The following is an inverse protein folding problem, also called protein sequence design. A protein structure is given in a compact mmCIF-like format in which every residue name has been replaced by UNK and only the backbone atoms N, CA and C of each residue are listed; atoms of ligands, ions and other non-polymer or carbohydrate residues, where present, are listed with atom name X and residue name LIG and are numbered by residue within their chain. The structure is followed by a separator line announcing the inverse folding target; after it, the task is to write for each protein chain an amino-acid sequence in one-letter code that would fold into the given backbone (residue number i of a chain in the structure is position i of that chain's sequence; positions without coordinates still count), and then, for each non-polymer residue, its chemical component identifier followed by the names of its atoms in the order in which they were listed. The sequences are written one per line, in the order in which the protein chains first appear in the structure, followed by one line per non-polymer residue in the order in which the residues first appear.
data_IF_303118514219
#
_entry.id   IF_303118514219
#
_cell.length_a   1.000
_cell.length_b   1.000
_cell.length_c   1.000
_cell.angle_alpha   90.00
_cell.angle_beta   90.00
_cell.angle_gamma   90.00
#
_symmetry.space_group_name_H-M   'P 1'
#
loop_
_entity.id
_entity.type
_entity.pdbx_description
1 polymer ?
#
# COMPACT_ATOMS: atom_id res chain seq x y z
N UNK A 1 8.46 39.04 -22.49
CA UNK A 1 8.25 38.00 -21.20
C UNK A 1 8.07 38.57 -20.11
N UNK A 2 6.67 39.63 -20.06
CA UNK A 2 6.77 40.85 -19.15
C UNK A 2 6.33 40.04 -17.33
N UNK A 3 6.97 40.02 -16.96
CA UNK A 3 6.48 39.47 -15.64
C UNK A 3 5.27 40.85 -14.44
N UNK A 4 4.30 40.23 -14.26
CA UNK A 4 3.73 41.14 -13.55
C UNK A 4 3.61 41.07 -12.15
N UNK A 5 3.26 41.22 -11.39
CA UNK A 5 3.77 41.80 -10.06
C UNK A 5 2.90 40.66 -8.67
N UNK A 6 2.03 39.83 -9.57
CA UNK A 6 0.63 39.47 -9.18
C UNK A 6 0.92 37.41 -8.49
N UNK A 7 2.39 37.13 -9.26
CA UNK A 7 2.52 35.81 -9.26
C UNK A 7 3.67 35.47 -8.49
N UNK A 8 3.44 34.99 -7.21
CA UNK A 8 4.64 34.36 -6.71
C UNK A 8 4.67 32.87 -6.70
N UNK A 9 5.82 32.93 -8.37
CA UNK A 9 5.95 31.34 -8.32
C UNK A 9 7.36 31.03 -7.79
N UNK A 10 7.17 30.08 -6.76
CA UNK A 10 8.52 29.81 -5.69
C UNK A 10 8.38 28.09 -6.64
N UNK A 11 10.09 27.57 -6.74
CA UNK A 11 10.34 26.10 -6.60
C UNK A 11 11.26 25.95 -5.16
N UNK A 12 10.56 25.13 -4.10
CA UNK A 12 11.34 24.66 -3.55
C UNK A 12 12.53 23.64 -3.52
N UNK A 13 13.84 23.69 -3.33
CA UNK A 13 14.78 22.47 -2.82
C UNK A 13 15.14 22.57 -1.29
N UNK A 14 14.50 20.83 -1.01
CA UNK A 14 15.24 21.02 0.28
C UNK A 14 16.37 19.61 0.19
N UNK A 15 17.48 19.87 0.56
CA UNK A 15 18.18 18.65 0.79
C UNK A 15 18.13 18.33 2.44
N UNK A 16 17.82 17.23 2.67
CA UNK A 16 17.56 16.57 4.12
C UNK A 16 19.06 15.16 4.36
N UNK A 17 19.85 15.32 4.90
CA UNK A 17 20.75 14.53 5.46
C UNK A 17 19.83 13.59 5.98
N UNK A 18 20.12 12.34 5.40
CA UNK A 18 19.81 10.86 5.90
C UNK A 18 20.51 10.27 6.77
N UNK A 19 22.02 10.01 6.76
CA UNK A 19 22.79 9.78 7.92
C UNK A 19 23.73 10.76 8.58
N UNK A 20 23.70 11.18 9.55
CA UNK A 20 24.50 11.85 10.70
C UNK A 20 25.94 11.07 10.10
N UNK A 21 26.58 11.24 9.62
CA UNK A 21 28.01 10.79 9.25
C UNK A 21 29.03 11.78 9.90
N UNK A 22 29.03 11.60 10.89
CA UNK A 22 30.48 12.59 11.37
C UNK A 22 31.39 12.78 10.43
N UNK A 23 31.90 12.93 9.49
CA UNK A 23 32.90 12.76 8.83
C UNK A 23 33.05 14.16 8.42
N UNK A 24 34.35 15.05 9.09
CA UNK A 24 35.19 16.18 8.63
C UNK A 24 35.47 16.15 7.41
N UNK A 25 35.36 15.47 6.40
CA UNK A 25 35.66 15.61 5.02
C UNK A 25 34.51 16.11 3.95
N UNK A 26 34.69 16.18 2.90
CA UNK A 26 33.52 15.86 1.89
C UNK A 26 32.43 15.16 2.05
N UNK A 27 31.18 15.81 1.75
CA UNK A 27 29.88 14.60 1.93
C UNK A 27 29.51 14.11 1.01
N UNK A 28 29.13 12.68 0.30
CA UNK A 28 29.03 11.95 -0.39
C UNK A 28 27.35 12.67 -0.74
N UNK A 29 26.98 12.53 -2.10
CA UNK A 29 25.43 12.66 -2.71
C UNK A 29 24.71 12.00 -1.61
N UNK A 30 25.10 10.60 -1.43
CA UNK A 30 24.27 9.32 -0.78
C UNK A 30 23.61 9.73 0.26
N UNK A 31 24.68 11.23 0.93
CA UNK A 31 24.10 10.68 2.58
C UNK A 31 22.63 11.71 2.57
N UNK A 32 22.70 12.62 1.05
CA UNK A 32 21.52 13.65 0.99
C UNK A 32 20.42 12.85 0.36
N UNK A 33 18.88 13.31 0.78
CA UNK A 33 17.99 13.08 0.02
C UNK A 33 17.23 14.66 -0.34
N UNK A 34 17.10 14.58 -1.71
CA UNK A 34 17.08 15.93 -2.34
C UNK A 34 15.13 16.33 -2.44
N UNK A 35 14.13 16.88 -2.24
CA UNK A 35 12.76 16.87 -2.02
C UNK A 35 12.98 18.59 -3.27
N UNK A 36 11.91 18.21 -4.19
CA UNK A 36 11.75 19.44 -5.03
C UNK A 36 9.96 19.67 -5.01
N UNK A 37 9.66 20.84 -4.72
CA UNK A 37 8.26 21.34 -4.86
C UNK A 37 8.03 22.39 -5.82
N UNK A 38 7.17 21.83 -6.48
CA UNK A 38 6.68 23.01 -7.59
C UNK A 38 5.12 23.38 -7.33
N UNK A 39 5.03 24.51 -7.42
CA UNK A 39 3.71 25.09 -6.73
C UNK A 39 2.99 24.92 -8.51
N UNK A 40 3.27 25.08 -9.55
CA UNK A 40 2.78 24.80 -10.69
C UNK A 40 2.78 23.56 -10.71
N UNK A 41 2.93 22.18 -10.50
CA UNK A 41 3.45 21.22 -10.95
C UNK A 41 1.53 20.22 -10.25
N UNK A 42 1.12 20.12 -11.70
CA UNK A 42 -0.63 19.61 -11.64
C UNK A 42 0.17 17.98 -12.40
N UNK A 43 -0.97 17.20 -11.91
CA UNK A 43 -0.84 15.76 -12.91
C UNK A 43 -1.12 16.10 -13.85
N UNK A 44 -1.71 17.42 -14.71
CA UNK A 44 -1.78 17.39 -15.68
C UNK A 44 -1.12 18.23 -16.45
N UNK A 45 0.01 19.02 -16.13
CA UNK A 45 1.19 19.68 -16.37
C UNK A 45 2.72 18.90 -16.81
N UNK A 46 2.40 17.31 -16.07
CA UNK A 46 3.56 15.98 -16.77
C UNK A 46 3.49 15.94 -18.11
N UNK A 47 4.01 17.27 -19.14
CA UNK A 47 3.61 17.29 -20.09
C UNK A 47 5.82 17.06 -20.50
N UNK A 48 6.20 16.44 -21.73
CA UNK A 48 7.21 15.63 -22.04
C UNK A 48 8.31 16.76 -21.31
N UNK A 49 8.72 18.51 -21.97
CA UNK A 49 9.55 19.13 -20.78
C UNK A 49 9.63 19.19 -19.86
N UNK A 50 8.45 19.02 -18.77
CA UNK A 50 9.10 18.95 -17.23
C UNK A 50 9.33 17.44 -16.61
N UNK A 51 9.03 16.37 -17.58
CA UNK A 51 9.56 15.37 -17.41
C UNK A 51 10.95 15.19 -17.39
N UNK A 52 11.68 15.64 -18.83
CA UNK A 52 13.23 16.27 -18.56
C UNK A 52 13.82 17.02 -17.91
N UNK A 53 13.17 18.06 -17.01
CA UNK A 53 13.32 18.88 -15.97
C UNK A 53 13.47 18.12 -14.69
N UNK A 54 12.91 17.57 -14.80
CA UNK A 54 12.70 16.93 -12.64
C UNK A 54 13.33 15.64 -13.15
N UNK A 55 13.00 14.62 -14.17
CA UNK A 55 13.50 13.38 -14.35
C UNK A 55 14.93 13.22 -14.88
N UNK A 56 14.98 14.03 -16.11
CA UNK A 56 16.14 14.00 -16.76
C UNK A 56 17.61 14.94 -16.00
N UNK A 57 17.35 16.30 -15.80
CA UNK A 57 17.60 17.12 -15.73
C UNK A 57 18.38 17.14 -14.05
N UNK A 58 17.18 17.02 -13.17
CA UNK A 58 17.50 17.14 -11.56
C UNK A 58 17.67 15.35 -10.76
N UNK A 59 17.51 14.89 -11.65
CA UNK A 59 17.68 12.96 -11.14
C UNK A 59 16.37 13.12 -10.22
N UNK A 60 15.23 13.56 -10.13
CA UNK A 60 13.96 13.36 -9.11
C UNK A 60 13.34 12.73 -9.29
N UNK A 61 12.28 11.91 -8.68
CA UNK A 61 11.07 11.03 -8.71
C UNK A 61 10.01 11.70 -8.57
N UNK A 62 8.80 11.73 -9.48
CA UNK A 62 7.33 11.83 -8.34
C UNK A 62 7.58 11.28 -7.36
N UNK A 63 6.92 11.66 -6.36
CA UNK A 63 6.97 11.59 -5.12
C UNK A 63 4.87 10.81 -5.12
N UNK A 64 4.77 9.21 -4.95
CA UNK A 64 3.80 8.96 -4.88
C UNK A 64 2.66 9.61 -4.43
N UNK A 65 1.06 9.23 -4.84
CA UNK A 65 0.15 10.29 -4.24
C UNK A 65 -0.27 9.15 -2.69
N UNK A 66 -0.50 10.01 -1.77
CA UNK A 66 -1.14 9.09 -0.82
C UNK A 66 -2.00 7.48 -0.93
N UNK A 67 -2.80 8.27 -2.27
CA UNK A 67 -3.89 6.67 -2.96
C UNK A 67 -2.92 5.85 -3.50
N UNK A 68 -1.92 5.96 -3.99
CA UNK A 68 -0.90 5.21 -4.67
C UNK A 68 -0.54 4.19 -3.44
N UNK A 69 0.15 5.16 -2.53
CA UNK A 69 0.65 4.55 -1.41
C UNK A 69 -0.03 3.48 -0.58
N UNK A 70 -1.26 3.96 -0.19
CA UNK A 70 -2.31 3.37 0.23
C UNK A 70 -2.48 1.54 -0.12
N UNK A 71 -3.16 2.62 -1.38
CA UNK A 71 -2.49 0.92 -2.73
C UNK A 71 -1.14 0.13 -2.57
N UNK A 72 -0.18 0.42 -2.73
CA UNK A 72 0.93 -0.20 -2.81
C UNK A 72 0.65 -0.73 -1.26
N UNK A 73 0.64 -0.53 -0.07
CA UNK A 73 0.98 -0.68 1.50
C UNK A 73 -0.21 -1.83 1.42
N UNK A 74 -1.50 -2.10 0.82
CA UNK A 74 -2.50 -3.09 0.55
C UNK A 74 -1.96 -4.28 -0.50
N UNK A 75 -1.38 -3.90 -1.38
CA UNK A 75 -0.75 -4.90 -2.28
C UNK A 75 0.56 -5.53 -2.10
N UNK A 76 1.62 -5.08 -1.63
CA UNK A 76 2.58 -5.64 -0.98
C UNK A 76 2.15 -6.50 0.15
N UNK A 77 1.58 -6.02 1.25
CA UNK A 77 1.07 -6.57 2.61
C UNK A 77 0.62 -7.64 2.36
N UNK A 78 -0.72 -7.68 1.24
CA UNK A 78 -1.48 -8.56 0.47
C UNK A 78 -0.21 -9.90 -0.04
N UNK A 79 0.30 -9.69 -0.76
CA UNK A 79 1.86 -10.39 -1.11
C UNK A 79 2.28 -11.31 -0.49
N UNK A 80 3.00 -10.37 0.23
CA UNK A 80 3.84 -11.26 1.78
C UNK A 80 2.98 -12.14 2.26
N UNK A 81 1.69 -11.87 3.12
CA UNK A 81 0.57 -12.71 3.49
C UNK A 81 0.15 -14.02 2.59
N UNK A 82 0.31 -13.82 1.35
CA UNK A 82 0.48 -14.97 0.25
C UNK A 82 1.11 -15.52 0.26
N UNK A 83 2.13 -15.54 0.70
CA UNK A 83 4.07 -16.13 0.29
C UNK A 83 4.06 -16.46 1.56
N UNK A 84 4.03 -16.26 2.59
CA UNK A 84 4.59 -16.16 3.85
C UNK A 84 3.76 -17.60 4.69
N UNK A 85 2.38 -17.49 4.84
CA UNK A 85 1.32 -18.12 5.60
C UNK A 85 0.75 -19.16 4.58
N UNK A 86 1.10 -20.33 4.87
CA UNK A 86 0.77 -21.58 4.38
C UNK A 86 -0.18 -22.43 4.79
N UNK A 87 -0.30 -22.57 6.03
CA UNK A 87 -1.71 -22.49 7.05
C UNK A 87 -3.02 -21.37 6.62
N UNK A 88 -4.12 -22.55 6.26
CA UNK A 88 -4.92 -21.49 5.78
C UNK A 88 -5.57 -20.63 6.98
N UNK A 89 -5.67 -20.76 7.98
CA UNK A 89 -7.11 -20.57 9.28
C UNK A 89 -5.80 -18.85 9.50
N UNK A 90 -4.35 -19.13 9.26
CA UNK A 90 -3.94 -18.23 10.09
C UNK A 90 -3.79 -17.08 8.78
N UNK A 91 -3.35 -17.60 7.41
CA UNK A 91 -3.41 -16.62 6.13
C UNK A 91 -4.95 -15.70 6.10
N UNK A 92 -5.96 -16.29 6.42
CA UNK A 92 -7.55 -16.00 6.32
C UNK A 92 -7.32 -14.95 7.39
N UNK A 93 -6.79 -15.00 8.72
CA UNK A 93 -6.82 -14.05 10.14
C UNK A 93 -6.09 -12.88 9.47
N UNK A 94 -4.61 -13.10 9.02
CA UNK A 94 -3.95 -11.94 8.71
C UNK A 94 -4.59 -11.14 7.54
N UNK A 95 -5.55 -11.61 6.30
CA UNK A 95 -6.18 -11.15 5.81
C UNK A 95 -7.12 -10.24 6.33
N UNK A 96 -7.97 -10.90 7.26
CA UNK A 96 -9.02 -9.99 7.85
C UNK A 96 -8.38 -8.77 8.61
N UNK A 97 -6.93 -9.52 9.42
CA UNK A 97 -6.55 -7.82 9.97
C UNK A 97 -5.90 -6.99 9.19
N UNK A 98 -5.48 -7.00 7.92
CA UNK A 98 -5.08 -5.98 6.55
C UNK A 98 -6.69 -5.37 6.48
N UNK A 99 -7.87 -5.97 6.35
CA UNK A 99 -9.22 -5.03 5.99
C UNK A 99 -9.56 -4.74 7.30
N UNK A 100 -9.10 -5.22 8.54
CA UNK A 100 -10.00 -4.61 9.89
C UNK A 100 -8.58 -2.85 9.80
N UNK A 101 -7.79 -3.22 9.51
CA UNK A 101 -6.52 -2.07 9.68
C UNK A 101 -6.91 -0.89 8.75
N UNK A 102 -7.23 -1.18 7.34
CA UNK A 102 -7.47 -0.47 6.24
C UNK A 102 -8.38 0.51 6.68
N UNK A 103 -9.62 -0.47 6.99
CA UNK A 103 -11.09 -0.09 6.83
C UNK A 103 -11.88 0.01 7.65
N UNK A 104 -11.82 -0.59 8.98
CA UNK A 104 -12.45 -0.54 10.13
C UNK A 104 -11.94 0.38 10.79
N UNK A 105 -10.36 0.52 11.38
CA UNK A 105 -9.45 1.04 12.13
C UNK A 105 -9.87 2.56 11.71
N UNK A 106 -10.02 3.58 12.54
CA UNK A 106 -10.40 4.94 11.98
C UNK A 106 -9.18 5.87 12.08
N UNK A 107 -7.73 4.94 12.26
CA UNK A 107 -6.31 6.09 11.58
C UNK A 107 -6.28 6.25 10.70
N UNK A 108 -5.67 7.45 10.74
CA UNK A 108 -5.78 8.14 9.10
C UNK A 108 -4.21 7.95 8.35
N UNK A 109 -3.61 7.22 9.20
CA UNK A 109 -2.09 7.02 8.14
C UNK A 109 -1.76 5.20 8.28
N UNK A 110 -1.21 4.73 7.67
CA UNK A 110 -0.56 3.26 7.17
C UNK A 110 0.90 3.82 7.82
N UNK A 111 1.27 2.27 8.51
CA UNK A 111 2.75 2.68 9.07
C UNK A 111 2.66 0.39 8.69
N UNK A 112 4.18 0.27 7.83
CA UNK A 112 4.99 -1.11 7.72
C UNK A 112 5.09 -1.69 9.30
N UNK A 113 5.80 -0.55 10.35
CA UNK A 113 5.97 -1.12 11.89
C UNK A 113 5.05 -1.26 12.27
N UNK A 114 3.54 -0.60 12.45
CA UNK A 114 2.00 -0.58 13.17
C UNK A 114 1.61 -1.88 12.54
N UNK A 115 2.06 -2.39 11.40
CA UNK A 115 0.76 -3.45 11.02
C UNK A 115 1.16 -4.65 11.57
N UNK A 116 2.80 -4.79 10.66
CA UNK A 116 3.93 -5.93 11.49
C UNK A 116 3.88 -6.17 13.20
N UNK A 117 4.08 -4.85 13.96
CA UNK A 117 3.61 -5.42 15.14
C UNK A 117 2.54 -5.63 16.01
N UNK A 118 1.29 -5.58 15.40
CA UNK A 118 0.43 -5.64 15.86
C UNK A 118 -0.12 -7.10 14.88
N UNK A 119 -0.15 -7.35 14.23
CA UNK A 119 -0.50 -8.24 13.14
C UNK A 119 0.72 -9.25 12.44
N UNK A 120 1.25 -9.32 12.57
CA UNK A 120 2.57 -9.91 12.03
C UNK A 120 2.97 -11.19 12.84
N UNK A 121 3.08 -12.36 12.71
CA UNK A 121 3.61 -13.03 13.75
C UNK A 121 5.52 -12.64 13.84
N UNK A 122 5.79 -12.93 15.11
CA UNK A 122 6.71 -12.28 16.05
C UNK A 122 8.12 -13.28 14.64
N UNK A 123 8.40 -14.06 14.44
CA UNK A 123 8.77 -15.54 13.40
C UNK A 123 8.81 -14.27 11.97
N UNK A 124 8.25 -13.75 12.01
CA UNK A 124 7.86 -13.09 10.17
C UNK A 124 7.89 -11.57 10.10
N UNK A 125 8.15 -10.85 11.80
CA UNK A 125 8.14 -9.17 11.50
C UNK A 125 9.04 -8.31 10.79
N UNK A 126 10.40 -9.43 10.90
CA UNK A 126 11.69 -8.73 9.71
C UNK A 126 11.47 -9.13 8.72
N UNK A 127 10.84 -10.13 8.50
CA UNK A 127 10.65 -10.67 6.60
C UNK A 127 9.45 -9.51 6.51
N UNK A 128 8.68 -9.42 6.62
CA UNK A 128 7.74 -8.69 6.68
C UNK A 128 8.09 -6.72 6.49
N UNK A 129 9.26 -6.36 7.26
CA UNK A 129 9.90 -5.01 7.14
C UNK A 129 10.79 -5.20 5.86
N UNK A 130 11.50 -6.05 5.32
CA UNK A 130 11.96 -6.36 4.46
C UNK A 130 11.57 -6.39 3.21
N UNK A 131 10.57 -7.18 3.08
CA UNK A 131 9.29 -7.42 2.09
C UNK A 131 8.70 -5.81 1.51
N UNK A 132 8.56 -4.92 2.61
CA UNK A 132 8.11 -3.70 2.50
C UNK A 132 9.13 -2.73 1.84
N UNK A 133 10.53 -3.02 2.50
CA UNK A 133 11.68 -1.90 1.79
C UNK A 133 11.91 -2.78 0.71
N UNK A 134 11.62 -3.81 0.19
CA UNK A 134 12.43 -4.30 -1.08
C UNK A 134 11.29 -3.76 -2.17
N UNK A 135 9.98 -4.04 -1.87
CA UNK A 135 9.64 -3.26 -2.80
C UNK A 135 8.97 -1.23 -2.86
N UNK A 136 9.88 -0.87 -2.21
CA UNK A 136 10.52 0.15 -2.02
C UNK A 136 9.16 0.85 -1.17
N UNK A 137 8.24 0.48 -0.29
CA UNK A 137 7.25 1.18 0.21
C UNK A 137 8.26 2.00 1.37
N UNK A 138 7.70 3.27 1.55
CA UNK A 138 8.32 4.40 3.11
C UNK A 138 8.46 3.69 4.18
N UNK A 139 9.47 3.77 4.62
CA UNK A 139 9.58 3.42 6.15
C UNK A 139 8.50 4.30 7.25
N UNK A 140 8.51 5.35 7.27
CA UNK A 140 7.73 6.11 7.64
C UNK A 140 6.22 6.24 7.56
N UNK A 141 5.48 6.78 8.05
CA UNK A 141 3.92 6.94 8.26
C UNK A 141 3.18 7.36 6.85
N UNK A 142 2.27 6.73 6.31
CA UNK A 142 2.09 7.24 5.48
C UNK A 142 0.51 7.84 5.67
N UNK A 143 -0.15 8.82 4.83
CA UNK A 143 -1.50 9.23 4.84
C UNK A 143 -2.59 8.19 4.38
N UNK A 144 -3.31 7.68 5.38
CA UNK A 144 -4.54 6.99 4.42
C UNK A 144 -5.25 7.22 3.90
N UNK A 145 -5.11 7.30 2.33
CA UNK A 145 -6.17 7.22 1.65
C UNK A 145 -7.08 5.73 0.38
N UNK A 146 -8.13 5.68 0.99
CA UNK A 146 -8.66 4.34 0.45
C UNK A 146 -8.65 4.22 -1.14
N UNK A 147 -9.28 6.26 -1.70
CA UNK A 147 -9.49 6.25 -3.16
C UNK A 147 -9.38 4.71 -4.13
N UNK A 148 -8.43 4.73 -4.36
CA UNK A 148 -7.76 3.36 -5.34
C UNK A 148 -8.24 2.07 -5.02
N UNK A 149 -8.12 1.32 -3.59
CA UNK A 149 -8.44 0.39 -3.61
C UNK A 149 -9.97 0.21 -2.53
N UNK A 150 -11.01 1.07 -2.65
CA UNK A 150 -11.84 1.28 -1.88
C UNK A 150 -12.99 0.21 -2.85
N UNK A 151 -13.05 0.27 -3.93
CA UNK A 151 -13.63 -0.95 -4.71
C UNK A 151 -13.19 -2.77 -4.11
N UNK A 152 -11.93 -2.67 -3.89
CA UNK A 152 -11.09 -4.03 -3.47
C UNK A 152 -11.39 -4.43 -2.19
N UNK A 153 -11.83 -3.59 -1.29
CA UNK A 153 -11.99 -3.46 -0.34
C UNK A 153 -13.48 -3.05 0.10
N UNK A 154 -14.44 -3.09 -0.57
CA UNK A 154 -15.90 -3.56 -0.41
C UNK A 154 -16.40 -4.76 -0.65
N UNK A 155 -15.50 -5.84 -1.46
CA UNK A 155 -15.98 -7.36 -1.92
C UNK A 155 -14.17 -7.93 -1.36
N UNK A 156 -15.00 -9.48 -0.46
CA UNK A 156 -13.84 -10.28 -0.52
C UNK A 156 -14.33 -11.37 -1.59
N UNK A 157 -12.89 -12.08 -1.67
CA UNK A 157 -12.88 -12.72 -2.57
C UNK A 157 -12.54 -13.97 -2.05
N UNK A 158 -13.10 -15.66 -1.91
CA UNK A 158 -12.02 -16.52 -1.47
C UNK A 158 -12.01 -17.54 -2.84
N UNK A 159 -10.88 -18.03 -2.92
CA UNK A 159 -10.44 -18.80 -4.29
C UNK A 159 -9.93 -20.34 -3.81
N UNK A 160 -10.43 -21.32 -4.47
CA UNK A 160 -10.06 -22.48 -3.95
C UNK A 160 -9.16 -22.88 -4.75
N UNK A 161 -8.70 -24.30 -4.57
CA UNK A 161 -7.11 -24.62 -5.39
C UNK A 161 -8.07 -25.24 -6.93
N UNK A 162 -9.14 -25.84 -6.95
CA UNK A 162 -10.25 -25.78 -8.03
C UNK A 162 -10.37 -24.79 -8.58
N UNK A 163 -10.21 -23.66 -8.60
CA UNK A 163 -10.21 -22.34 -9.03
C UNK A 163 -11.72 -21.64 -8.93
N UNK A 164 -12.45 -22.76 -8.55
CA UNK A 164 -13.36 -22.28 -8.04
C UNK A 164 -13.05 -20.49 -7.62
N UNK A 165 -14.12 -20.05 -7.21
CA UNK A 165 -14.23 -18.65 -6.52
C UNK A 165 -15.24 -18.07 -5.75
N UNK A 166 -15.42 -17.85 -4.97
CA UNK A 166 -16.78 -17.32 -4.15
C UNK A 166 -16.13 -15.69 -3.67
N UNK A 167 -17.29 -14.29 -4.15
CA UNK A 167 -16.86 -13.31 -3.45
C UNK A 167 -18.54 -12.77 -3.08
N UNK A 168 -18.26 -11.90 -2.03
CA UNK A 168 -19.55 -11.76 -1.07
C UNK A 168 -18.77 -10.13 -0.46
N UNK A 169 -20.23 -9.32 -0.19
CA UNK A 169 -19.79 -8.05 0.36
C UNK A 169 -18.74 -8.12 1.74
N UNK A 170 -17.63 -7.43 1.41
CA UNK A 170 -16.57 -7.74 2.47
C UNK A 170 -16.96 -7.33 4.18
N UNK A 171 -18.13 -6.46 4.32
CA UNK A 171 -18.74 -6.26 5.51
C UNK A 171 -19.82 -7.24 6.41
N UNK A 172 -20.30 -8.00 5.61
CA UNK A 172 -20.91 -9.12 5.97
C UNK A 172 -20.32 -10.55 5.34
N UNK A 173 -19.61 -11.10 5.24
CA UNK A 173 -18.91 -12.10 4.91
C UNK A 173 -18.79 -13.02 5.23
N UNK A 174 -18.69 -13.04 7.05
CA UNK A 174 -18.54 -13.93 7.82
C UNK A 174 -20.56 -14.12 8.15
N UNK A 175 -21.16 -13.38 7.88
CA UNK A 175 -22.70 -13.87 7.99
C UNK A 175 -23.14 -14.60 6.62
N UNK A 176 -22.62 -14.09 5.60
CA UNK A 176 -22.93 -14.76 4.46
C UNK A 176 -21.90 -16.08 4.27
N UNK A 177 -21.19 -16.20 4.72
CA UNK A 177 -20.32 -17.69 4.16
C UNK A 177 -19.19 -18.01 5.60
N UNK A 178 -20.44 -19.14 5.78
CA UNK A 178 -19.62 -20.60 6.78
C UNK A 178 -18.60 -21.05 6.20
N UNK A 179 -17.49 -21.27 6.66
CA UNK A 179 -16.45 -22.37 6.09
C UNK A 179 -16.43 -23.96 7.38
N UNK A 180 -17.12 -24.68 7.29
CA UNK A 180 -17.23 -25.83 8.30
C UNK A 180 -15.88 -26.67 8.48
N UNK A 181 -15.12 -26.54 7.51
CA UNK A 181 -13.99 -27.37 7.23
C UNK A 181 -13.29 -27.84 5.87
N UNK A 182 -12.23 -29.07 5.90
CA UNK A 182 -11.77 -29.24 4.81
C UNK A 182 -11.37 -30.55 4.86
N UNK A 183 -11.96 -31.38 3.91
CA UNK A 183 -11.80 -33.16 3.89
C UNK A 183 -11.66 -33.93 2.62
N UNK A 184 -10.77 -34.51 2.59
CA UNK A 184 -10.39 -35.41 1.45
C UNK A 184 -10.56 -34.46 -0.01
N UNK A 185 -10.16 -33.33 -0.11
CA UNK A 185 -9.98 -32.33 -0.96
C UNK A 185 -11.17 -31.42 -1.10
N UNK A 186 -12.04 -31.76 -0.31
CA UNK A 186 -13.57 -30.71 -0.60
C UNK A 186 -13.07 -29.83 0.83
N UNK A 187 -13.99 -28.40 0.14
CA UNK A 187 -14.31 -27.52 1.41
C UNK A 187 -15.91 -27.43 1.25
N UNK A 188 -16.15 -27.43 3.03
CA UNK A 188 -17.65 -27.64 3.20
C UNK A 188 -18.01 -26.27 3.43
N UNK A 189 -19.04 -25.91 3.05
CA UNK A 189 -18.93 -24.25 2.85
C UNK A 189 -20.75 -23.92 3.41
N UNK A 190 -21.14 -23.45 3.76
CA UNK A 190 -22.60 -23.00 3.85
C UNK A 190 -22.67 -21.17 3.47
N UNK A 191 -23.34 -21.34 2.53
CA UNK A 191 -23.81 -20.09 1.93
C UNK A 191 -25.13 -19.51 2.64
N UNK A 192 -25.58 -18.25 3.40
CA UNK A 192 -26.60 -17.93 3.76
C UNK A 192 -27.27 -17.16 1.80
N UNK A 193 -28.54 -17.55 1.87
CA UNK A 193 -29.24 -17.29 0.72
C UNK A 193 -29.84 -18.42 0.03
N UNK A 194 -30.81 -18.07 -1.22
CA UNK A 194 -31.56 -19.25 -2.22
C UNK A 194 -30.56 -18.77 -3.46
N UNK A 195 -30.09 -20.03 -4.54
CA UNK A 195 -30.00 -19.57 -5.85
C UNK A 195 -31.07 -18.88 -6.42
N UNK A 196 -30.63 -17.60 -7.17
CA UNK A 196 -31.57 -16.63 -7.82
C UNK A 196 -31.63 -17.10 -9.17
N UNK A 197 -30.30 -17.27 -9.33
CA UNK A 197 -29.98 -16.93 -11.59
C UNK A 197 -28.40 -18.27 -11.73
N UNK A 198 -28.68 -19.13 -12.54
CA UNK A 198 -27.65 -19.72 -13.04
C UNK A 198 -27.34 -18.96 -14.53
N UNK A 199 -25.85 -18.47 -14.64
CA UNK A 199 -25.53 -18.07 -15.97
C UNK A 199 -24.66 -18.59 -16.57
#
# INVERSE_FOLDING_TARGET
MVLTPAQKYYKLGIFVEQNKTKSKGLRDKKDFSAIVYDYKMTARETRLGSIYFYETFLGCEFSPSDKKLTQDFYENTREFIKQKYDDTEEKVDCFNSLYVYLKVDKGGHVSTKDFGDKYIKEEHKDDYVNHMKNNKFPARSVNKDLAYIQNKLKRRSMRFTSKVSITAPAAQFNELVQINGTKDGFTDLKIKGIVEEIK
#
